data_IF_360731755397
#
_entry.id   IF_360731755397
#
_cell.length_a   1.000
_cell.length_b   1.000
_cell.length_c   1.000
_cell.angle_alpha   90.00
_cell.angle_beta   90.00
_cell.angle_gamma   90.00
#
_symmetry.space_group_name_H-M   'P 1'
#
loop_
_entity.id
_entity.type
_entity.pdbx_description
1 polymer ?
#
# COMPACT_ATOMS: atom_id res chain seq x y z
N UNK A 1 -3.59 -65.20 48.83
CA UNK A 1 -4.69 -63.75 49.01
C UNK A 1 -3.35 -62.57 48.00
N UNK A 2 -2.47 -63.24 47.58
CA UNK A 2 -1.50 -62.80 46.44
C UNK A 2 -2.35 -62.29 45.08
N UNK A 3 -2.87 -63.35 44.26
CA UNK A 3 -3.43 -62.87 43.31
C UNK A 3 -4.25 -61.79 42.92
N UNK A 4 -4.96 -61.71 44.45
CA UNK A 4 -6.09 -60.21 44.10
C UNK A 4 -5.04 -59.05 43.66
N UNK A 5 -4.58 -59.12 44.67
CA UNK A 5 -3.20 -57.55 44.89
C UNK A 5 -2.56 -57.23 43.07
N UNK A 6 -2.48 -58.37 42.40
CA UNK A 6 -2.23 -58.74 41.57
C UNK A 6 -2.90 -58.08 40.20
N UNK A 7 -3.90 -58.46 40.08
CA UNK A 7 -5.17 -57.87 39.41
C UNK A 7 -5.76 -56.73 39.43
N UNK A 8 -5.42 -55.93 41.31
CA UNK A 8 -5.74 -54.69 40.97
C UNK A 8 -4.93 -54.06 40.63
N UNK A 9 -3.29 -54.36 41.13
CA UNK A 9 -2.28 -53.54 39.86
C UNK A 9 -2.59 -53.15 38.34
N UNK A 10 -2.62 -54.41 38.02
CA UNK A 10 -3.23 -54.52 36.30
C UNK A 10 -4.49 -53.26 36.28
N UNK A 11 -5.18 -53.25 36.81
CA UNK A 11 -6.08 -52.32 36.50
C UNK A 11 -5.82 -50.62 36.69
N UNK A 12 -4.85 -50.65 37.91
CA UNK A 12 -4.24 -49.25 37.91
C UNK A 12 -3.62 -48.79 37.10
N UNK A 13 -2.78 -49.52 36.08
CA UNK A 13 -1.82 -49.43 35.44
C UNK A 13 -2.59 -48.58 34.03
N UNK A 14 -3.38 -49.79 33.84
CA UNK A 14 -4.72 -49.52 32.70
C UNK A 14 -5.49 -48.63 32.86
N UNK A 15 -5.74 -47.99 33.90
CA UNK A 15 -6.97 -46.52 34.11
C UNK A 15 -5.67 -45.80 34.30
N UNK A 16 -4.05 -45.85 34.37
CA UNK A 16 -3.58 -44.62 34.29
C UNK A 16 -3.23 -44.37 32.82
N UNK A 17 -3.17 -45.31 32.24
CA UNK A 17 -2.65 -45.36 30.69
C UNK A 17 -3.70 -44.74 29.96
N UNK A 18 -4.83 -45.04 29.99
CA UNK A 18 -6.39 -44.39 29.78
C UNK A 18 -6.29 -43.29 30.01
N UNK A 19 -6.01 -42.28 31.22
CA UNK A 19 -6.27 -41.02 31.75
C UNK A 19 -5.13 -40.23 30.98
N UNK A 20 -4.10 -41.04 30.42
CA UNK A 20 -3.08 -40.67 29.69
C UNK A 20 -3.30 -39.68 28.52
N UNK A 21 -3.74 -40.93 27.66
CA UNK A 21 -4.42 -40.99 26.90
C UNK A 21 -5.48 -40.23 26.26
N UNK A 22 -6.81 -40.14 27.19
CA UNK A 22 -7.50 -39.12 27.31
C UNK A 22 -6.93 -37.80 27.05
N UNK A 23 -6.12 -37.39 28.15
CA UNK A 23 -5.69 -36.27 28.27
C UNK A 23 -4.72 -35.54 27.16
N UNK A 24 -3.81 -36.69 26.82
CA UNK A 24 -3.32 -36.18 24.93
C UNK A 24 -4.24 -35.56 24.07
N UNK A 25 -5.41 -36.74 23.77
CA UNK A 25 -6.82 -36.05 22.95
C UNK A 25 -7.09 -34.59 23.63
N UNK A 26 -7.40 -34.66 24.41
CA UNK A 26 -7.83 -32.79 24.82
C UNK A 26 -6.71 -32.31 24.71
N UNK A 27 -6.24 -32.14 24.90
CA UNK A 27 -4.58 -31.42 24.32
C UNK A 27 -4.59 -31.14 23.22
N UNK A 28 -4.37 -32.04 22.39
CA UNK A 28 -3.62 -31.98 20.64
C UNK A 28 -5.13 -31.26 20.59
N UNK A 29 -6.55 -31.52 20.82
CA UNK A 29 -7.77 -31.21 20.27
C UNK A 29 -7.68 -29.12 20.74
N UNK A 30 -7.57 -29.14 22.08
CA UNK A 30 -7.15 -27.84 22.33
C UNK A 30 -5.95 -26.60 21.45
N UNK A 31 -5.02 -27.37 21.27
CA UNK A 31 -4.34 -27.02 20.30
C UNK A 31 -4.28 -26.74 18.68
N UNK A 32 -5.16 -27.97 18.48
CA UNK A 32 -5.85 -27.85 16.86
C UNK A 32 -6.85 -26.47 17.08
N UNK A 33 -7.40 -26.16 18.06
CA UNK A 33 -8.73 -25.17 17.77
C UNK A 33 -8.44 -23.89 17.83
N UNK A 34 -7.23 -23.86 19.06
CA UNK A 34 -6.23 -22.55 18.93
C UNK A 34 -5.15 -22.24 17.47
N UNK A 35 -5.02 -23.25 17.19
CA UNK A 35 -4.34 -23.48 15.52
C UNK A 35 -5.74 -22.50 14.38
N UNK A 36 -6.56 -23.61 14.60
CA UNK A 36 -7.90 -23.01 14.01
C UNK A 36 -8.69 -21.49 14.22
N UNK A 37 -7.86 -21.00 15.18
CA UNK A 37 -8.86 -19.41 15.67
C UNK A 37 -7.83 -18.71 14.42
N UNK A 38 -6.55 -18.99 14.35
CA UNK A 38 -5.62 -18.25 13.72
C UNK A 38 -5.81 -18.01 12.51
N UNK A 39 -6.04 -19.52 11.61
CA UNK A 39 -6.57 -19.62 10.61
C UNK A 39 -7.97 -18.55 9.96
N UNK A 40 -8.79 -18.70 10.55
CA UNK A 40 -10.00 -17.89 11.08
C UNK A 40 -9.85 -16.64 10.77
N UNK A 41 -9.00 -16.13 11.49
CA UNK A 41 -8.22 -14.34 11.78
C UNK A 41 -7.62 -14.14 10.56
N UNK A 42 -7.63 -14.86 9.69
CA UNK A 42 -6.34 -14.50 8.35
C UNK A 42 -5.16 -14.33 8.56
N UNK A 43 -4.38 -15.05 9.92
CA UNK A 43 -3.31 -14.57 10.56
C UNK A 43 -2.06 -15.80 10.36
N UNK A 44 -2.79 -16.69 10.05
CA UNK A 44 -1.95 -18.55 9.61
C UNK A 44 -2.90 -19.03 8.51
N UNK A 45 -1.76 -19.96 7.69
CA UNK A 45 -2.29 -20.71 6.49
C UNK A 45 -3.06 -21.70 6.60
N UNK A 46 -4.05 -22.14 5.56
CA UNK A 46 -5.38 -22.79 5.71
C UNK A 46 -4.91 -24.23 5.93
N UNK A 47 -3.69 -24.62 5.11
CA UNK A 47 -3.07 -25.90 5.26
C UNK A 47 -2.13 -26.32 6.53
N UNK A 48 -1.92 -27.73 7.11
CA UNK A 48 -0.95 -27.93 7.88
C UNK A 48 0.12 -28.12 7.26
N UNK A 49 1.21 -27.56 8.15
CA UNK A 49 1.80 -27.37 9.77
C UNK A 49 0.97 -25.76 10.29
N UNK A 50 -0.37 -25.58 9.52
CA UNK A 50 -0.83 -23.71 10.58
C UNK A 50 0.49 -22.92 10.98
N UNK A 51 1.31 -22.53 9.95
CA UNK A 51 2.14 -21.66 10.23
C UNK A 51 1.49 -20.15 9.87
N UNK A 52 1.76 -19.54 11.05
CA UNK A 52 1.55 -18.11 10.68
C UNK A 52 1.86 -17.27 9.91
N UNK A 53 1.27 -15.99 9.34
CA UNK A 53 2.25 -15.50 8.51
C UNK A 53 3.02 -14.61 8.97
N UNK A 54 4.28 -14.23 8.03
CA UNK A 54 4.96 -13.31 8.93
C UNK A 54 4.22 -11.67 8.24
N UNK A 55 4.54 -10.53 9.19
CA UNK A 55 4.04 -9.06 8.71
C UNK A 55 4.01 -8.86 7.36
N UNK A 56 5.17 -9.41 6.72
CA UNK A 56 5.37 -8.99 5.16
C UNK A 56 4.63 -10.09 4.42
N UNK A 57 4.12 -11.41 4.52
CA UNK A 57 3.18 -11.80 3.84
C UNK A 57 1.97 -11.50 3.80
N UNK A 58 1.53 -10.96 5.36
CA UNK A 58 0.27 -10.55 5.72
C UNK A 58 0.29 -9.16 4.87
N UNK A 59 1.14 -8.00 5.15
CA UNK A 59 1.11 -6.81 3.80
C UNK A 59 0.77 -7.41 2.50
N UNK A 60 1.37 -8.40 1.76
CA UNK A 60 1.08 -8.67 0.62
C UNK A 60 0.24 -9.19 0.68
N UNK A 61 -0.79 -9.84 1.42
CA UNK A 61 -2.26 -10.69 1.05
C UNK A 61 -3.52 -9.62 1.23
N UNK A 62 -3.23 -8.03 2.32
CA UNK A 62 -3.75 -7.25 2.62
C UNK A 62 -3.18 -6.24 2.43
N UNK A 63 -2.85 -5.34 1.35
CA UNK A 63 -2.03 -4.04 1.01
C UNK A 63 -3.39 -2.82 2.36
N UNK A 64 -2.77 -1.88 2.35
CA UNK A 64 -3.20 -1.27 3.45
C UNK A 64 -3.73 -0.13 1.92
N UNK A 65 -3.32 -0.41 1.28
CA UNK A 65 -3.40 0.98 0.03
C UNK A 65 -3.52 0.21 -1.74
N UNK A 66 -4.38 0.89 -2.14
CA UNK A 66 -4.47 0.37 -3.14
C UNK A 66 -3.29 0.67 -4.42
N UNK A 67 -2.95 -0.48 -5.22
CA UNK A 67 -1.73 -0.44 -5.75
C UNK A 67 -0.22 -0.20 -5.25
N UNK A 68 0.10 -0.64 -3.81
CA UNK A 68 1.02 -0.49 -3.09
C UNK A 68 1.78 -1.67 -3.69
N UNK A 69 1.80 -2.95 -4.14
CA UNK A 69 3.18 -4.09 -4.55
C UNK A 69 2.86 -3.89 -6.08
N UNK A 70 1.98 -2.84 -6.76
CA UNK A 70 2.45 -2.77 -7.98
C UNK A 70 4.25 -1.98 -8.25
N UNK A 71 4.90 -2.87 -8.99
CA UNK A 71 6.19 -2.13 -9.38
C UNK A 71 5.83 -0.73 -9.91
N UNK A 72 7.12 1.01 -10.01
CA UNK A 72 7.04 1.94 -10.38
C UNK A 72 8.16 1.24 -11.97
N UNK A 73 6.54 1.81 -12.76
CA UNK A 73 7.24 1.61 -14.03
C UNK A 73 7.58 3.32 -14.40
N UNK A 74 6.66 4.30 -13.95
CA UNK A 74 7.56 5.77 -14.01
C UNK A 74 7.21 6.29 -12.98
N UNK A 75 8.65 7.12 -12.57
CA UNK A 75 8.22 7.77 -10.81
C UNK A 75 7.68 9.30 -11.30
N UNK A 76 7.46 9.91 -10.08
CA UNK A 76 7.03 11.30 -9.65
C UNK A 76 7.34 12.42 -10.74
N UNK A 77 9.10 12.23 -10.80
CA UNK A 77 10.07 12.83 -11.03
C UNK A 77 10.14 13.29 -12.89
N UNK A 78 10.13 11.60 -13.09
CA UNK A 78 9.54 11.35 -14.53
C UNK A 78 8.77 12.15 -15.19
N UNK A 79 7.52 12.00 -14.52
CA UNK A 79 5.94 12.30 -14.52
C UNK A 79 6.17 13.95 -14.30
N UNK A 80 7.12 15.11 -13.57
CA UNK A 80 7.18 15.69 -13.69
C UNK A 80 7.74 16.78 -14.28
N UNK A 81 8.81 16.08 -14.64
CA UNK A 81 9.60 16.11 -15.94
C UNK A 81 9.16 16.44 -17.65
N UNK A 82 8.52 15.36 -17.56
CA UNK A 82 7.37 15.48 -19.01
C UNK A 82 6.33 16.47 -18.64
N UNK A 83 5.82 16.76 -18.10
CA UNK A 83 4.60 17.67 -17.86
C UNK A 83 5.53 18.85 -17.80
N UNK A 84 6.50 19.57 -17.41
CA UNK A 84 7.01 20.74 -17.48
C UNK A 84 8.22 20.41 -18.85
N UNK A 85 8.37 19.81 -19.55
CA UNK A 85 8.61 20.05 -20.54
C UNK A 85 7.60 19.92 -22.19
N UNK A 86 6.51 19.65 -22.08
CA UNK A 86 5.58 19.93 -22.36
C UNK A 86 4.56 21.09 -22.61
N UNK A 87 4.69 21.95 -20.98
CA UNK A 87 4.25 23.21 -21.27
C UNK A 87 5.21 23.85 -21.76
N UNK A 88 6.58 23.69 -20.94
CA UNK A 88 7.66 24.97 -21.91
C UNK A 88 7.50 24.86 -23.37
N UNK A 89 6.82 23.98 -23.80
CA UNK A 89 6.79 23.66 -25.53
C UNK A 89 5.43 24.26 -26.07
N UNK A 90 4.65 24.80 -25.29
CA UNK A 90 3.03 25.28 -25.31
C UNK A 90 2.33 23.82 -26.00
N UNK A 91 2.43 22.64 -25.54
CA UNK A 91 1.43 21.67 -26.05
C UNK A 91 1.12 20.64 -24.69
N UNK A 92 -0.01 21.40 -24.37
CA UNK A 92 -1.19 21.49 -23.26
C UNK A 92 -1.43 19.97 -23.36
N UNK A 93 -1.95 19.66 -24.85
CA UNK A 93 -2.57 17.98 -24.90
C UNK A 93 -1.71 16.93 -24.43
N UNK A 94 -0.40 17.49 -24.59
CA UNK A 94 0.51 16.56 -24.48
C UNK A 94 1.14 16.13 -23.02
N UNK A 95 1.15 17.62 -22.32
CA UNK A 95 1.10 17.94 -20.64
C UNK A 95 -0.43 17.38 -20.06
N UNK A 96 -1.19 17.33 -20.58
CA UNK A 96 -2.23 16.35 -19.94
C UNK A 96 -2.94 15.14 -20.04
N UNK A 97 -2.37 14.63 -21.40
CA UNK A 97 -2.44 13.09 -21.41
C UNK A 97 -1.31 12.25 -20.93
N UNK A 98 -0.37 12.84 -21.22
CA UNK A 98 0.63 12.01 -20.00
C UNK A 98 1.19 11.93 -18.81
N UNK A 99 0.26 13.13 -18.60
CA UNK A 99 0.44 13.20 -17.23
C UNK A 99 -0.60 13.29 -15.83
N UNK A 100 -1.52 12.88 -16.25
CA UNK A 100 -3.04 13.32 -15.65
C UNK A 100 -3.70 12.03 -15.96
N UNK A 101 -4.68 11.62 -14.76
CA UNK A 101 -5.44 10.43 -15.71
C UNK A 101 -6.92 10.89 -16.38
N UNK A 102 -7.40 10.05 -16.90
CA UNK A 102 -7.96 9.75 -18.03
C UNK A 102 -9.37 10.81 -17.39
N UNK A 103 -9.49 10.59 -16.00
CA UNK A 103 -10.99 11.80 -15.78
C UNK A 103 -10.63 13.30 -15.46
N UNK A 104 -9.61 13.63 -15.18
CA UNK A 104 -9.23 14.85 -14.66
C UNK A 104 -8.26 15.74 -16.24
N UNK A 105 -8.36 14.99 -17.35
CA UNK A 105 -7.71 15.96 -18.10
C UNK A 105 -8.63 16.70 -18.77
N UNK A 106 -9.51 16.82 -19.19
CA UNK A 106 -10.93 17.90 -19.23
C UNK A 106 -10.23 19.15 -18.88
N UNK A 107 -10.70 18.94 -17.34
CA UNK A 107 -10.52 19.55 -16.48
C UNK A 107 -9.16 20.52 -15.82
N UNK A 108 -8.24 19.53 -16.49
CA UNK A 108 -6.53 20.22 -16.49
C UNK A 108 -6.29 20.96 -17.94
N UNK A 109 -6.50 20.70 -18.77
CA UNK A 109 -7.02 21.40 -20.39
C UNK A 109 -7.20 22.58 -20.00
N UNK A 110 -8.58 22.42 -19.57
CA UNK A 110 -9.17 24.09 -18.98
C UNK A 110 -8.48 24.85 -18.71
N UNK A 111 -8.36 24.59 -17.51
CA UNK A 111 -7.36 25.18 -16.52
C UNK A 111 -5.70 25.65 -17.41
N UNK A 112 -5.47 24.83 -17.78
CA UNK A 112 -3.83 25.40 -18.75
C UNK A 112 -4.61 26.32 -19.87
N UNK A 113 -5.21 25.99 -20.39
CA UNK A 113 -5.07 26.98 -21.40
C UNK A 113 -6.34 28.61 -20.95
N UNK A 114 -7.19 28.65 -19.78
CA UNK A 114 -7.27 29.47 -19.10
C UNK A 114 -5.91 30.45 -18.22
N UNK A 115 -4.59 29.79 -18.16
CA UNK A 115 -3.16 30.12 -17.44
C UNK A 115 -3.11 30.92 -18.68
N UNK A 116 -2.99 30.19 -19.81
CA UNK A 116 -2.34 30.41 -21.17
C UNK A 116 -3.10 32.17 -21.48
N UNK A 117 -4.11 32.46 -21.61
CA UNK A 117 -5.31 33.61 -21.52
C UNK A 117 -5.18 34.87 -21.01
N UNK A 118 -4.90 34.49 -20.00
CA UNK A 118 -4.21 35.59 -18.79
C UNK A 118 -2.64 35.65 -18.61
N UNK A 119 -2.42 35.27 -19.58
CA UNK A 119 -0.80 35.19 -20.08
C UNK A 119 0.54 35.07 -18.74
N UNK A 120 -0.37 34.17 -17.76
CA UNK A 120 0.68 33.82 -16.59
C UNK A 120 1.42 32.71 -16.61
N UNK A 121 1.52 31.53 -18.10
CA UNK A 121 2.28 30.81 -17.98
C UNK A 121 3.19 30.74 -17.77
N UNK A 122 4.16 31.47 -18.30
CA UNK A 122 6.10 31.47 -18.11
C UNK A 122 6.27 31.75 -16.49
N UNK A 123 5.40 32.51 -15.74
CA UNK A 123 5.03 32.81 -14.51
C UNK A 123 5.37 31.11 -13.74
N UNK A 124 3.32 30.52 -13.90
CA UNK A 124 3.35 29.07 -13.42
C UNK A 124 4.77 28.27 -13.49
N UNK A 125 4.97 28.16 -14.94
CA UNK A 125 6.15 26.93 -15.25
C UNK A 125 7.34 28.01 -14.26
N UNK A 126 7.86 29.23 -14.18
CA UNK A 126 9.01 29.83 -13.71
C UNK A 126 8.58 29.01 -11.66
N UNK A 127 7.27 28.92 -11.14
CA UNK A 127 6.87 28.94 -9.64
C UNK A 127 7.02 27.28 -10.08
N UNK A 128 7.05 26.06 -10.75
CA UNK A 128 6.59 24.79 -10.16
C UNK A 128 7.77 24.38 -10.31
N UNK A 129 9.45 25.05 -11.68
CA UNK A 129 10.01 24.73 -10.64
C UNK A 129 11.31 25.06 -10.43
N UNK A 130 10.68 26.08 -9.46
CA UNK A 130 12.06 27.22 -9.13
C UNK A 130 12.73 26.67 -7.84
N UNK A 131 11.96 25.67 -7.19
CA UNK A 131 12.39 24.66 -6.26
C UNK A 131 11.57 23.34 -5.29
N UNK A 132 11.43 22.80 -6.76
CA UNK A 132 10.65 21.52 -6.77
C UNK A 132 11.75 20.55 -5.89
N UNK A 133 10.73 20.00 -4.77
CA UNK A 133 11.45 18.68 -3.46
C UNK A 133 10.14 18.19 -3.46
N UNK A 134 10.62 17.02 -2.66
CA UNK A 134 10.14 16.05 -2.29
C UNK A 134 9.76 15.92 -1.05
N UNK A 135 8.67 16.28 -0.32
CA UNK A 135 8.33 16.38 1.17
C UNK A 135 7.60 15.22 1.43
N UNK A 136 6.46 14.76 0.62
CA UNK A 136 6.40 13.51 1.63
C UNK A 136 6.28 11.86 0.06
N UNK A 137 6.68 11.04 0.36
CA UNK A 137 6.95 10.24 -0.27
C UNK A 137 6.36 8.42 0.33
N UNK A 138 4.91 8.39 0.08
CA UNK A 138 4.59 6.80 0.14
C UNK A 138 4.28 5.85 -0.67
N UNK A 139 3.90 4.74 -0.74
CA UNK A 139 4.16 3.70 -1.52
C UNK A 139 3.41 3.85 -2.88
N UNK A 140 1.93 4.58 -2.85
CA UNK A 140 0.92 5.06 -3.88
C UNK A 140 0.78 6.11 -4.04
N UNK A 141 1.33 7.50 -2.79
CA UNK A 141 1.52 9.07 -2.99
C UNK A 141 2.37 9.16 -2.81
N UNK A 142 2.59 10.85 -3.06
CA UNK A 142 3.83 11.14 -3.35
C UNK A 142 3.03 12.64 -3.14
N UNK A 143 3.79 13.59 -2.55
CA UNK A 143 3.88 15.19 -2.39
C UNK A 143 5.14 15.92 -2.81
N UNK A 144 5.40 16.49 -3.80
CA UNK A 144 6.35 17.56 -3.67
C UNK A 144 5.76 18.98 -3.29
N UNK A 145 6.34 19.74 -3.33
CA UNK A 145 6.37 21.31 -2.92
C UNK A 145 7.36 22.04 -3.51
N UNK A 146 6.59 23.34 -4.07
CA UNK A 146 7.67 24.35 -4.99
C UNK A 146 7.00 25.29 -4.42
N UNK A 147 7.79 26.68 -5.15
CA UNK A 147 7.52 27.86 -4.56
C UNK A 147 7.37 28.98 -5.30
N UNK A 148 5.91 29.23 -5.36
CA UNK A 148 5.55 30.04 -6.18
C UNK A 148 5.03 31.54 -5.74
N UNK A 149 4.62 32.16 -6.65
CA UNK A 149 4.32 33.69 -6.10
C UNK A 149 3.31 34.13 -6.50
N UNK A 150 2.68 34.17 -5.12
CA UNK A 150 1.11 34.97 -5.33
C UNK A 150 0.79 36.08 -4.85
N UNK A 151 0.32 37.18 -6.03
CA UNK A 151 0.42 38.54 -5.74
C UNK A 151 1.65 39.26 -5.32
N UNK A 152 2.55 39.15 -5.56
CA UNK A 152 4.09 39.41 -5.20
C UNK A 152 4.61 39.34 -4.37
N UNK A 153 3.59 37.87 -3.52
CA UNK A 153 4.80 37.01 -1.87
C UNK A 153 5.14 35.97 -2.39
N UNK A 154 6.09 35.53 -1.61
CA UNK A 154 6.63 34.22 -1.75
C UNK A 154 5.56 32.92 -1.27
N UNK A 155 5.12 32.37 -1.75
CA UNK A 155 4.06 30.97 -1.35
C UNK A 155 4.72 29.94 -1.24
N UNK A 156 4.29 28.69 -0.74
CA UNK A 156 4.74 27.03 -1.08
C UNK A 156 3.28 26.55 -1.98
N UNK A 157 3.50 26.21 -2.73
CA UNK A 157 2.76 25.43 -3.49
C UNK A 157 3.09 23.98 -3.21
N UNK A 158 1.79 22.99 -3.52
CA UNK A 158 1.80 21.35 -3.35
C UNK A 158 1.70 20.51 -4.81
N UNK A 159 2.26 19.94 -5.36
CA UNK A 159 1.86 18.85 -6.50
C UNK A 159 1.87 17.57 -5.88
N UNK A 160 0.58 16.69 -5.65
CA UNK A 160 0.56 15.65 -5.34
C UNK A 160 0.16 14.21 -6.74
N UNK A 161 0.86 13.01 -6.52
CA UNK A 161 1.28 12.51 -7.06
C UNK A 161 0.45 11.16 -6.90
N UNK A 162 -0.01 9.98 -7.32
CA UNK A 162 -0.89 9.18 -7.27
C UNK A 162 -0.31 7.69 -8.06
N UNK A 163 -0.46 7.11 -7.55
CA UNK A 163 0.37 5.49 -8.30
C UNK A 163 -0.73 4.49 -9.23
N UNK A 164 -0.99 4.50 -10.16
CA UNK A 164 -1.96 3.79 -11.21
C UNK A 164 -1.16 2.23 -10.78
N UNK A 165 -2.22 1.60 -11.40
CA UNK A 165 -2.41 -0.30 -11.14
C UNK A 165 -1.17 -0.89 -12.33
N UNK A 166 -0.96 0.48 -13.07
CA UNK A 166 0.33 0.42 -13.94
C UNK A 166 2.10 0.53 -13.56
N UNK A 167 1.83 0.79 -12.44
CA UNK A 167 3.44 1.25 -12.24
C UNK A 167 3.11 2.72 -12.67
N UNK A 168 2.63 3.84 -13.30
CA UNK A 168 2.43 4.78 -13.38
C UNK A 168 2.22 6.16 -12.41
N UNK A 169 2.85 6.84 -12.22
CA UNK A 169 2.88 8.23 -11.14
C UNK A 169 1.85 9.12 -12.43
N UNK A 170 0.80 9.51 -11.85
CA UNK A 170 0.14 10.85 -12.65
C UNK A 170 -0.66 11.76 -11.42
N UNK A 171 -0.25 13.15 -11.96
CA UNK A 171 -0.16 14.31 -11.02
C UNK A 171 -1.75 14.66 -10.96
N UNK A 172 -1.90 14.77 -9.60
CA UNK A 172 -3.44 14.43 -8.80
C UNK A 172 -3.77 15.96 -8.78
N UNK A 173 -3.13 16.74 -8.21
CA UNK A 173 -2.84 18.06 -7.71
C UNK A 173 -2.11 19.16 -8.26
N UNK A 174 -2.31 20.46 -8.52
CA UNK A 174 -1.43 21.71 -8.54
C UNK A 174 -1.78 22.95 -7.90
#
# INVERSE_FOLDING_TARGET
MEGKKIRWWLILVMLGIFLVGLGSIFCGYWWFLGKQARVLSGTARANFPYRDYSVEELNQLYPQYFNENVPTVRSPEVTYALFVAALKKGDFEEAVNCCFRAGDRAKTLEFLNGVKQKGMMDLMVGDITRDFKQDMMLDTMATYKYVGTLKGVLSTGFMDFRKSSDGIWYIESL
#
